data_IF_868583953224
#
_entry.id   IF_868583953224
#
_cell.length_a   1.000
_cell.length_b   1.000
_cell.length_c   1.000
_cell.angle_alpha   90.00
_cell.angle_beta   90.00
_cell.angle_gamma   90.00
#
_symmetry.space_group_name_H-M   'P 1'
#
loop_
_entity.id
_entity.type
_entity.pdbx_description
1 polymer ?
#
# COMPACT_ATOMS: atom_id res chain seq x y z
N UNK A 1 -13.97 -6.76 -16.63
CA UNK A 1 -14.28 -7.58 -16.00
C UNK A 1 -15.25 -7.23 -15.17
N UNK A 2 -16.54 -7.80 -14.11
CA UNK A 2 -16.95 -7.52 -13.88
C UNK A 2 -16.37 -7.83 -11.55
N UNK A 3 -16.69 -6.40 -11.27
CA UNK A 3 -16.12 -6.41 -10.34
C UNK A 3 -17.39 -7.06 -9.51
N UNK A 4 -16.77 -7.95 -8.46
CA UNK A 4 -18.12 -8.49 -7.55
C UNK A 4 -18.68 -7.31 -6.35
N UNK A 5 -19.45 -7.56 -5.39
CA UNK A 5 -20.67 -7.04 -4.94
C UNK A 5 -19.62 -6.40 -3.56
N UNK A 6 -18.51 -7.52 -2.97
CA UNK A 6 -17.33 -7.18 -2.35
C UNK A 6 -16.30 -6.80 -2.63
N UNK A 7 -15.81 -6.95 -3.85
CA UNK A 7 -14.69 -6.03 -4.12
C UNK A 7 -15.42 -4.11 -4.15
N UNK A 8 -16.65 -4.13 -4.92
CA UNK A 8 -17.32 -2.86 -4.76
C UNK A 8 -16.96 -2.30 -3.11
N UNK A 9 -17.56 -3.10 -2.29
CA UNK A 9 -17.40 -2.55 -0.58
C UNK A 9 -16.27 -2.51 0.07
N UNK A 10 -15.19 -3.41 -0.90
CA UNK A 10 -13.73 -2.71 -0.32
C UNK A 10 -13.45 -1.94 -0.87
N UNK A 11 -13.03 -1.60 -2.48
CA UNK A 11 -13.11 -0.48 -2.65
C UNK A 11 -13.50 1.18 -2.72
N UNK A 12 -14.98 0.73 -2.24
CA UNK A 12 -15.63 2.08 -1.20
C UNK A 12 -15.30 2.80 -0.25
N UNK A 13 -14.72 1.59 1.00
CA UNK A 13 -14.36 1.32 2.31
C UNK A 13 -12.95 2.31 2.17
N UNK A 14 -12.33 1.99 0.97
CA UNK A 14 -10.88 2.71 0.76
C UNK A 14 -11.00 3.70 0.55
N UNK A 15 -11.76 3.99 -0.30
CA UNK A 15 -12.09 5.99 -1.15
C UNK A 15 -12.36 6.54 0.03
N UNK A 16 -13.50 5.71 1.07
CA UNK A 16 -14.26 6.31 2.45
C UNK A 16 -13.05 6.78 3.49
N UNK A 17 -12.02 5.68 3.45
CA UNK A 17 -11.37 6.10 4.59
C UNK A 17 -10.00 7.03 3.98
N UNK A 18 -10.06 7.75 3.24
CA UNK A 18 -8.78 9.08 2.75
C UNK A 18 -7.83 8.24 3.37
N UNK A 19 -7.22 6.53 2.28
CA UNK A 19 -6.61 6.12 3.75
C UNK A 19 -5.13 6.64 2.41
N UNK A 20 -3.94 7.65 3.11
CA UNK A 20 -3.00 7.91 2.33
C UNK A 20 -2.61 6.84 1.43
N UNK A 21 -1.97 7.60 0.18
CA UNK A 21 -1.45 6.35 -0.72
C UNK A 21 -0.33 5.35 -0.24
N UNK A 22 0.93 5.91 0.88
CA UNK A 22 1.63 5.57 1.49
C UNK A 22 0.76 4.12 2.33
N UNK A 23 0.04 4.63 3.50
CA UNK A 23 -0.77 3.29 3.91
C UNK A 23 -1.04 2.02 2.78
N UNK A 24 -1.68 2.18 2.29
CA UNK A 24 -2.21 1.10 1.22
C UNK A 24 -1.06 0.33 0.21
N UNK A 25 0.18 1.20 -0.10
CA UNK A 25 1.57 0.75 -0.20
C UNK A 25 1.93 -0.06 1.00
N UNK A 26 1.89 0.59 1.63
CA UNK A 26 2.36 -0.80 3.17
C UNK A 26 1.22 -1.26 3.52
N UNK A 27 0.59 -1.71 3.02
CA UNK A 27 -0.58 -2.94 3.56
C UNK A 27 -0.32 -3.71 2.30
N UNK A 28 -0.25 -3.38 1.04
CA UNK A 28 0.19 -4.46 -0.14
C UNK A 28 1.65 -5.06 0.08
N UNK A 29 2.30 -3.92 0.56
CA UNK A 29 4.03 -4.76 0.79
C UNK A 29 4.01 -5.86 1.82
N UNK A 30 3.09 -5.63 2.60
CA UNK A 30 3.08 -6.78 3.64
C UNK A 30 2.05 -7.88 3.41
N UNK A 31 1.04 -7.53 2.81
CA UNK A 31 0.08 -8.76 2.05
C UNK A 31 1.02 -9.42 1.37
N UNK A 32 2.09 -8.95 0.40
CA UNK A 32 2.43 -9.57 -0.95
C UNK A 32 3.83 -10.44 -0.26
N UNK A 33 4.62 -9.68 0.99
CA UNK A 33 5.83 -10.08 1.53
C UNK A 33 4.82 -11.79 2.67
N UNK A 34 3.72 -11.89 2.89
CA UNK A 34 3.34 -13.21 3.66
C UNK A 34 2.53 -13.90 2.56
N UNK A 35 2.78 -13.67 1.31
CA UNK A 35 2.17 -14.59 0.50
C UNK A 35 2.84 -15.62 0.32
N UNK A 36 3.03 -16.60 0.78
CA UNK A 36 3.92 -17.91 0.33
C UNK A 36 3.17 -18.82 -0.24
N UNK A 37 2.04 -18.91 -0.71
CA UNK A 37 1.12 -19.96 -0.99
C UNK A 37 0.50 -19.52 -2.54
N UNK A 38 0.74 -18.24 -3.11
CA UNK A 38 0.37 -17.77 -4.19
C UNK A 38 1.42 -17.39 -5.25
N UNK A 39 2.65 -16.80 -4.51
CA UNK A 39 3.68 -16.32 -5.14
C UNK A 39 4.73 -16.70 -5.22
N UNK A 40 5.50 -16.97 -5.99
CA UNK A 40 7.18 -17.45 -6.12
C UNK A 40 7.85 -16.59 -5.37
N UNK A 41 8.43 -17.25 -4.27
CA UNK A 41 9.59 -16.22 -3.46
C UNK A 41 10.41 -15.28 -4.02
N UNK A 42 11.15 -15.65 -5.27
CA UNK A 42 11.90 -14.62 -5.82
C UNK A 42 11.24 -13.67 -6.15
N UNK A 43 10.16 -13.93 -6.81
CA UNK A 43 8.99 -12.84 -7.69
C UNK A 43 8.15 -12.03 -6.29
N UNK A 44 7.69 -12.24 -5.26
CA UNK A 44 7.42 -11.86 -4.49
C UNK A 44 8.88 -11.08 -3.31
N UNK A 45 9.76 -11.11 -3.41
CA UNK A 45 11.02 -10.20 -3.30
C UNK A 45 11.00 -9.36 -3.91
N UNK A 46 11.13 -9.51 -5.16
CA UNK A 46 11.27 -8.81 -6.66
C UNK A 46 9.86 -7.41 -6.42
N UNK A 47 8.90 -8.30 -6.10
CA UNK A 47 7.97 -6.94 -5.76
C UNK A 47 7.68 -5.97 -4.70
N UNK A 48 8.38 -6.71 -3.27
CA UNK A 48 8.06 -6.53 -2.13
C UNK A 48 9.47 -5.01 -2.44
N UNK A 49 11.06 -5.23 -3.04
CA UNK A 49 11.41 -4.43 -3.48
C UNK A 49 11.20 -3.30 -3.77
N UNK A 50 10.80 -3.28 -5.32
CA UNK A 50 10.07 -2.38 -5.82
C UNK A 50 9.28 -1.28 -5.26
N UNK A 51 7.93 -1.89 -4.11
CA UNK A 51 7.11 -1.40 -3.14
C UNK A 51 7.84 -0.49 -2.46
N UNK A 52 8.61 -1.23 -1.81
CA UNK A 52 9.74 -0.16 -0.74
C UNK A 52 10.45 1.06 -1.12
N UNK A 53 10.89 0.75 -2.65
CA UNK A 53 11.76 1.83 -3.57
C UNK A 53 10.37 3.03 -3.71
N UNK A 54 8.97 2.79 -3.68
CA UNK A 54 7.90 3.65 -3.84
C UNK A 54 7.42 4.42 -2.03
N UNK A 55 7.40 3.73 -1.42
CA UNK A 55 7.52 3.67 0.11
C UNK A 55 7.91 4.89 0.41
N UNK A 56 9.60 4.64 -0.19
CA UNK A 56 10.32 5.59 1.44
C UNK A 56 10.27 7.19 0.93
N UNK A 57 10.24 7.57 -0.41
CA UNK A 57 10.01 8.83 -0.89
C UNK A 57 8.82 9.72 -0.02
N UNK A 58 7.47 8.58 -0.50
CA UNK A 58 6.23 9.46 0.21
C UNK A 58 6.56 8.98 2.33
N UNK A 59 7.17 8.42 3.09
CA UNK A 59 7.38 8.37 4.30
C UNK A 59 7.75 8.95 4.34
N UNK A 60 9.41 9.90 4.04
CA UNK A 60 10.03 10.98 3.91
C UNK A 60 8.80 12.22 3.75
N UNK A 61 8.37 12.35 3.17
CA UNK A 61 7.53 13.45 2.34
C UNK A 61 6.23 13.64 3.60
N UNK A 62 5.60 12.76 3.93
CA UNK A 62 4.77 12.55 4.95
C UNK A 62 5.61 12.44 6.54
N UNK A 63 6.40 12.75 6.50
CA UNK A 63 7.30 13.10 8.08
C UNK A 63 7.33 14.31 7.56
N UNK A 64 7.98 15.09 6.63
CA UNK A 64 8.08 16.43 6.61
C UNK A 64 6.89 17.33 6.50
N UNK A 65 6.15 17.05 6.17
CA UNK A 65 4.28 17.31 5.87
C UNK A 65 3.98 17.68 7.52
N UNK A 66 4.14 16.38 8.29
CA UNK A 66 3.40 16.39 9.65
C UNK A 66 4.56 17.70 10.31
N UNK A 67 5.60 17.78 10.37
CA UNK A 67 6.69 18.84 10.70
C UNK A 67 6.88 20.33 10.30
N UNK A 68 6.34 20.38 8.78
CA UNK A 68 5.68 21.78 8.32
C UNK A 68 4.40 22.48 8.43
N UNK A 69 3.64 21.08 9.42
CA UNK A 69 2.23 22.21 9.90
C UNK A 69 2.59 23.02 11.12
N UNK A 70 2.49 24.60 10.64
CA UNK A 70 2.43 24.95 12.44
C UNK A 70 0.90 24.87 12.81
N UNK A 71 1.19 24.91 14.06
CA UNK A 71 0.17 24.84 15.12
C UNK A 71 -1.47 25.16 14.40
#
# INVERSE_FOLDING_TARGET
MDVTPQEEMMIQALREAELPPLFVLIRLRNEISNDTANVEESRREDVVRILEQYIGPLWGDHREEKHSKPK
#
